data_IF_427391009124
#
_entry.id   IF_427391009124
#
_cell.length_a   1.000
_cell.length_b   1.000
_cell.length_c   1.000
_cell.angle_alpha   90.00
_cell.angle_beta   90.00
_cell.angle_gamma   90.00
#
_symmetry.space_group_name_H-M   'P 1'
#
loop_
_entity.id
_entity.type
_entity.pdbx_description
1 polymer ?
#
# COMPACT_ATOMS: atom_id res chain seq x y z
N UNK A 1 -35.80 27.12 -22.65
CA UNK A 1 -35.64 27.03 -21.29
C UNK A 1 -35.82 25.50 -21.04
N UNK A 2 -36.15 24.32 -22.25
CA UNK A 2 -36.36 23.27 -21.25
C UNK A 2 -35.67 21.99 -21.69
N UNK A 3 -34.59 22.37 -22.03
CA UNK A 3 -33.02 21.16 -22.40
C UNK A 3 -32.58 21.19 -20.73
N UNK A 4 -32.61 22.33 -19.94
CA UNK A 4 -31.53 22.60 -18.54
C UNK A 4 -32.20 21.69 -16.91
N UNK A 5 -33.37 21.05 -17.60
CA UNK A 5 -34.20 20.52 -16.64
C UNK A 5 -33.56 18.51 -16.25
N UNK A 6 -33.62 18.10 -17.53
CA UNK A 6 -33.70 17.05 -17.60
C UNK A 6 -31.74 16.65 -17.24
N UNK A 7 -31.34 17.36 -17.76
CA UNK A 7 -29.54 17.08 -16.96
C UNK A 7 -29.72 17.04 -15.61
N UNK A 8 -30.45 18.13 -14.75
CA UNK A 8 -30.95 18.06 -13.25
C UNK A 8 -31.03 16.78 -12.41
N UNK A 9 -32.27 15.93 -13.41
CA UNK A 9 -32.57 15.03 -12.80
C UNK A 9 -31.70 13.56 -12.62
N UNK A 10 -31.06 13.74 -13.69
CA UNK A 10 -30.07 12.50 -13.79
C UNK A 10 -28.81 12.90 -12.75
N UNK A 11 -28.40 13.83 -12.39
CA UNK A 11 -27.61 14.51 -11.07
C UNK A 11 -27.95 14.53 -9.63
N UNK A 12 -29.09 13.70 -9.58
CA UNK A 12 -29.41 13.39 -8.29
C UNK A 12 -29.74 11.86 -7.93
N UNK A 13 -28.99 11.14 -8.26
CA UNK A 13 -29.12 9.79 -8.30
C UNK A 13 -28.12 9.19 -7.08
N UNK A 14 -27.90 8.74 -6.38
CA UNK A 14 -26.88 8.00 -5.21
C UNK A 14 -26.07 6.95 -6.66
N UNK A 15 -25.13 6.78 -6.02
CA UNK A 15 -24.15 5.49 -6.83
C UNK A 15 -24.73 4.57 -6.82
N UNK A 16 -25.73 3.69 -5.97
CA UNK A 16 -26.36 2.85 -5.86
C UNK A 16 -27.63 2.64 -7.33
N UNK A 17 -28.20 4.20 -7.24
CA UNK A 17 -29.17 3.99 -8.38
C UNK A 17 -28.67 3.70 -9.23
N UNK A 18 -27.39 4.35 -9.97
CA UNK A 18 -26.59 4.30 -10.99
C UNK A 18 -26.28 2.51 -11.34
N UNK A 19 -25.98 1.93 -10.42
CA UNK A 19 -25.12 0.62 -10.33
C UNK A 19 -26.67 -0.02 -10.18
N UNK A 20 -27.84 0.18 -9.95
CA UNK A 20 -28.96 -0.67 -10.17
C UNK A 20 -29.70 -0.43 -11.21
N UNK A 21 -29.40 0.83 -11.86
CA UNK A 21 -29.76 1.12 -12.77
C UNK A 21 -29.34 0.42 -14.26
N UNK A 22 -27.60 0.22 -14.11
CA UNK A 22 -27.13 -0.90 -15.22
C UNK A 22 -27.52 -2.10 -14.60
N UNK A 23 -27.78 -2.54 -13.44
CA UNK A 23 -28.38 -4.23 -13.12
C UNK A 23 -29.74 -4.47 -13.87
N UNK A 24 -30.77 -3.53 -14.10
CA UNK A 24 -31.72 -3.03 -14.88
C UNK A 24 -31.69 -3.77 -16.05
N UNK A 25 -31.01 -2.99 -16.91
CA UNK A 25 -30.85 -3.22 -18.59
C UNK A 25 -30.56 -4.22 -19.01
N UNK A 26 -29.27 -5.01 -18.37
CA UNK A 26 -29.26 -6.33 -18.42
C UNK A 26 -30.31 -7.07 -18.59
N UNK A 27 -31.55 -7.05 -18.19
CA UNK A 27 -32.64 -8.01 -18.33
C UNK A 27 -34.36 -7.37 -18.88
N UNK A 28 -33.76 -6.26 -19.57
CA UNK A 28 -35.00 -5.85 -20.72
C UNK A 28 -34.47 -5.82 -22.41
N UNK A 29 -34.46 -7.23 -22.72
CA UNK A 29 -34.95 -6.98 -24.34
C UNK A 29 -36.12 -6.44 -24.66
N UNK A 30 -36.12 -5.68 -25.46
CA UNK A 30 -37.32 -5.48 -26.32
C UNK A 30 -37.43 -4.05 -26.42
N UNK A 31 -36.75 -3.24 -27.09
CA UNK A 31 -36.95 -1.92 -27.35
C UNK A 31 -35.84 -0.54 -27.25
N UNK A 32 -36.19 -0.55 -29.25
CA UNK A 32 -34.48 0.33 -29.64
C UNK A 32 -33.56 0.34 -29.43
N UNK A 33 -32.54 -0.39 -29.61
CA UNK A 33 -31.29 -0.87 -28.74
C UNK A 33 -30.19 0.53 -29.15
N UNK A 34 -30.55 1.39 -28.85
CA UNK A 34 -29.31 2.64 -28.70
C UNK A 34 -29.29 3.49 -27.54
N UNK A 35 -30.37 3.83 -26.26
CA UNK A 35 -30.73 4.93 -25.72
C UNK A 35 -29.86 5.63 -25.01
N UNK A 36 -28.56 5.08 -24.76
CA UNK A 36 -27.38 5.88 -24.21
C UNK A 36 -26.86 6.38 -25.35
N UNK A 37 -26.25 5.78 -26.51
CA UNK A 37 -25.59 6.48 -27.98
C UNK A 37 -26.56 7.96 -28.17
N UNK A 38 -27.64 7.91 -27.72
CA UNK A 38 -28.48 9.20 -27.87
C UNK A 38 -28.47 10.50 -26.98
N UNK A 39 -27.32 10.23 -25.81
CA UNK A 39 -26.77 10.95 -24.74
C UNK A 39 -25.75 11.61 -25.56
N UNK A 40 -25.75 13.05 -25.52
CA UNK A 40 -24.16 14.05 -25.41
C UNK A 40 -23.40 13.54 -25.19
N UNK A 41 -21.80 13.17 -25.60
CA UNK A 41 -20.73 12.57 -25.00
C UNK A 41 -20.37 13.37 -23.10
N UNK A 42 -21.14 14.82 -23.17
CA UNK A 42 -20.31 15.60 -22.10
C UNK A 42 -21.17 14.81 -20.89
N UNK A 43 -22.62 14.20 -21.41
CA UNK A 43 -23.62 13.68 -20.32
C UNK A 43 -22.47 12.32 -19.77
N UNK A 44 -22.59 11.29 -21.18
CA UNK A 44 -22.05 10.56 -20.51
C UNK A 44 -20.17 10.26 -19.89
N UNK A 45 -19.42 11.58 -20.41
CA UNK A 45 -18.30 11.90 -19.18
C UNK A 45 -18.23 12.31 -17.97
N UNK A 46 -19.65 12.99 -18.17
CA UNK A 46 -19.76 13.56 -16.55
C UNK A 46 -19.79 12.30 -15.72
N UNK A 47 -20.89 11.47 -15.96
CA UNK A 47 -21.19 9.89 -15.10
C UNK A 47 -19.76 9.62 -15.16
N UNK A 48 -19.33 9.15 -16.39
CA UNK A 48 -18.13 8.33 -16.19
C UNK A 48 -17.12 9.09 -14.93
N UNK A 49 -16.86 10.40 -15.15
CA UNK A 49 -16.07 10.69 -13.64
C UNK A 49 -16.44 10.89 -12.43
N UNK A 50 -17.50 10.43 -12.36
CA UNK A 50 -18.07 10.20 -10.91
C UNK A 50 -18.26 8.58 -10.64
N UNK A 51 -17.21 7.85 -11.53
CA UNK A 51 -16.98 6.21 -11.20
C UNK A 51 -15.63 6.11 -10.96
N UNK A 52 -15.04 5.06 -10.51
CA UNK A 52 -14.21 4.75 -10.82
C UNK A 52 -12.99 4.67 -12.20
N UNK A 53 -11.49 5.04 -12.25
CA UNK A 53 -10.97 4.64 -13.03
C UNK A 53 -11.09 3.31 -13.86
N UNK A 54 -11.25 2.40 -13.30
CA UNK A 54 -11.32 0.90 -13.01
C UNK A 54 -12.49 0.58 -14.39
N UNK A 55 -13.56 1.46 -13.24
CA UNK A 55 -14.70 1.03 -13.96
C UNK A 55 -15.13 2.13 -15.34
N UNK A 56 -14.65 3.01 -15.20
CA UNK A 56 -14.60 4.14 -16.69
C UNK A 56 -13.71 3.18 -17.76
N UNK A 57 -12.43 2.60 -17.70
CA UNK A 57 -12.03 1.53 -18.33
C UNK A 57 -13.20 0.21 -18.92
N UNK A 58 -14.04 -0.07 -18.43
CA UNK A 58 -14.74 -1.37 -18.45
C UNK A 58 -16.02 -1.04 -18.97
N UNK A 59 -16.52 0.39 -18.77
CA UNK A 59 -17.50 0.91 -19.78
C UNK A 59 -16.78 1.26 -21.17
N UNK A 60 -15.79 1.79 -21.21
CA UNK A 60 -15.39 2.25 -22.85
C UNK A 60 -15.44 0.97 -23.52
N UNK A 61 -15.26 -0.61 -23.27
CA UNK A 61 -15.39 -1.84 -23.74
C UNK A 61 -16.56 -1.99 -24.44
N UNK A 62 -18.11 -1.42 -23.73
CA UNK A 62 -19.44 -1.33 -23.69
C UNK A 62 -20.17 -1.07 -25.20
N UNK A 63 -19.63 0.35 -25.84
CA UNK A 63 -19.48 0.90 -26.92
C UNK A 63 -18.94 2.16 -27.42
N UNK A 64 -18.79 2.35 -28.59
CA UNK A 64 -18.13 3.09 -28.88
C UNK A 64 -18.31 5.16 -28.66
N UNK A 65 -19.56 5.42 -27.73
CA UNK A 65 -19.85 6.39 -27.17
C UNK A 65 -19.27 6.61 -25.97
N UNK A 66 -19.32 5.08 -24.73
CA UNK A 66 -18.96 5.06 -23.50
C UNK A 66 -17.11 5.39 -23.77
N UNK A 67 -16.62 4.62 -25.08
CA UNK A 67 -15.18 4.79 -25.59
C UNK A 67 -14.55 5.95 -25.73
N UNK A 68 -15.32 6.92 -26.64
CA UNK A 68 -15.23 8.73 -26.79
C UNK A 68 -15.49 9.31 -25.69
N UNK A 69 -16.26 9.01 -24.28
CA UNK A 69 -16.71 10.01 -23.37
C UNK A 69 -15.47 9.48 -22.35
N UNK A 70 -14.86 8.05 -22.23
CA UNK A 70 -14.05 7.73 -21.14
C UNK A 70 -12.64 8.37 -21.64
N UNK A 71 -12.43 8.47 -22.81
CA UNK A 71 -10.79 9.09 -22.91
C UNK A 71 -10.71 10.65 -23.08
N UNK A 72 -12.16 11.31 -22.89
CA UNK A 72 -12.23 12.90 -22.62
C UNK A 72 -11.59 13.22 -20.86
N UNK A 73 -10.87 13.74 -20.92
CA UNK A 73 -10.06 15.06 -20.11
C UNK A 73 -11.06 15.25 -18.94
N UNK A 74 -12.49 15.67 -19.24
CA UNK A 74 -13.39 15.65 -17.98
C UNK A 74 -13.42 14.93 -17.16
N UNK A 75 -13.12 13.31 -17.73
CA UNK A 75 -13.38 12.30 -16.32
C UNK A 75 -12.10 12.33 -15.72
N UNK A 76 -10.79 12.08 -16.81
CA UNK A 76 -9.20 12.18 -16.30
C UNK A 76 -9.23 12.60 -15.08
N UNK A 77 -9.58 14.36 -15.97
CA UNK A 77 -9.46 15.63 -14.48
C UNK A 77 -10.11 15.45 -13.45
N UNK A 78 -11.42 14.27 -12.73
CA UNK A 78 -11.42 14.03 -11.65
C UNK A 78 -10.51 13.00 -11.58
N UNK A 79 -10.38 11.77 -11.97
CA UNK A 79 -9.37 10.76 -11.15
C UNK A 79 -8.00 11.23 -10.63
N UNK A 80 -7.65 12.19 -11.42
CA UNK A 80 -6.36 12.81 -10.80
C UNK A 80 -6.64 13.25 -9.57
N UNK A 81 -5.46 13.43 -8.90
CA UNK A 81 -5.89 14.29 -7.19
C UNK A 81 -5.40 15.90 -7.66
N UNK A 82 -6.07 16.51 -6.77
CA UNK A 82 -6.05 17.49 -7.13
C UNK A 82 -4.93 18.60 -7.10
N UNK A 83 -4.08 18.53 -5.93
CA UNK A 83 -2.75 18.89 -5.50
C UNK A 83 -1.52 17.72 -6.92
N UNK A 84 -2.02 16.40 -7.26
CA UNK A 84 -0.99 15.64 -7.78
C UNK A 84 0.36 16.44 -9.22
N UNK A 85 -0.39 17.45 -9.60
CA UNK A 85 -0.42 17.91 -11.17
C UNK A 85 0.81 18.59 -11.17
N UNK A 86 1.02 19.45 -9.89
CA UNK A 86 2.05 20.52 -10.35
C UNK A 86 3.14 20.39 -9.26
N UNK A 87 2.80 20.47 -7.92
CA UNK A 87 4.19 19.51 -7.12
C UNK A 87 4.85 18.45 -7.48
N UNK A 88 3.85 17.12 -7.38
CA UNK A 88 4.62 16.15 -7.52
C UNK A 88 5.58 15.72 -9.23
N UNK A 89 4.88 16.30 -10.22
CA UNK A 89 5.76 16.35 -11.27
C UNK A 89 6.57 17.37 -11.70
N UNK A 90 6.39 18.52 -10.58
CA UNK A 90 7.68 19.46 -11.07
C UNK A 90 9.33 18.95 -10.88
N UNK A 91 9.63 17.83 -10.33
CA UNK A 91 10.58 17.73 -10.10
C UNK A 91 11.19 16.79 -11.10
N UNK A 92 10.26 16.13 -11.58
CA UNK A 92 10.68 14.34 -12.33
C UNK A 92 10.67 14.60 -13.60
N UNK A 93 9.22 15.82 -14.72
CA UNK A 93 9.13 15.80 -15.77
C UNK A 93 9.49 17.73 -16.50
N UNK A 94 9.81 17.40 -17.47
CA UNK A 94 9.38 18.77 -18.99
C UNK A 94 7.67 18.74 -18.80
N UNK A 95 7.64 19.50 -17.90
CA UNK A 95 5.75 19.54 -17.91
C UNK A 95 5.34 20.14 -18.91
N UNK A 96 5.89 19.53 -20.35
CA UNK A 96 5.30 20.47 -21.73
C UNK A 96 5.15 19.45 -22.67
N UNK A 97 5.20 18.14 -21.77
CA UNK A 97 4.40 17.22 -23.67
C UNK A 97 3.55 15.99 -23.24
N UNK A 98 2.86 16.02 -21.99
CA UNK A 98 1.48 15.57 -22.18
C UNK A 98 0.59 15.55 -23.16
N UNK A 99 0.07 14.77 -23.87
CA UNK A 99 -0.51 15.13 -24.96
C UNK A 99 -2.52 15.25 -23.84
N UNK A 100 -2.94 14.12 -22.85
CA UNK A 100 -3.69 14.33 -22.08
C UNK A 100 -4.10 14.40 -20.77
N UNK A 101 -4.85 13.80 -19.99
CA UNK A 101 -4.73 14.18 -18.55
C UNK A 101 -5.24 12.02 -18.28
N UNK A 102 -5.53 11.95 -19.15
CA UNK A 102 -5.08 10.19 -18.69
C UNK A 102 -3.66 9.85 -19.31
N UNK A 103 -2.90 10.20 -19.82
CA UNK A 103 -1.33 10.54 -19.95
C UNK A 103 -0.86 10.24 -18.60
N UNK A 104 -1.22 11.39 -18.25
CA UNK A 104 -0.68 11.59 -16.82
C UNK A 104 -0.71 10.69 -15.96
N UNK A 105 -2.31 10.25 -15.75
CA UNK A 105 -3.07 9.49 -14.67
C UNK A 105 -1.98 8.20 -14.66
N UNK A 106 -2.24 7.52 -16.09
CA UNK A 106 -1.17 6.23 -16.41
C UNK A 106 0.21 6.33 -16.22
N UNK A 107 0.94 7.62 -16.27
CA UNK A 107 2.56 7.86 -15.70
C UNK A 107 2.42 8.19 -14.03
N UNK A 108 1.22 8.65 -13.47
CA UNK A 108 1.52 8.66 -12.07
C UNK A 108 1.35 7.23 -11.33
N UNK A 109 0.30 6.46 -11.95
CA UNK A 109 0.56 4.97 -12.12
C UNK A 109 1.78 4.17 -11.76
N UNK A 110 2.88 4.95 -12.47
CA UNK A 110 4.06 4.73 -12.56
C UNK A 110 4.74 5.16 -11.17
N UNK A 111 5.77 4.23 -10.36
CA UNK A 111 6.14 4.39 -9.39
C UNK A 111 7.27 6.14 -9.60
N UNK A 112 6.83 7.02 -8.91
CA UNK A 112 7.71 8.16 -9.26
C UNK A 112 8.50 8.54 -7.76
N UNK A 113 9.85 8.81 -7.94
CA UNK A 113 10.62 9.25 -6.81
C UNK A 113 10.06 10.73 -6.70
N UNK A 114 10.16 11.07 -5.28
CA UNK A 114 9.74 12.51 -4.82
C UNK A 114 10.66 13.04 -3.13
N UNK A 115 10.47 13.69 -3.08
CA UNK A 115 11.17 14.35 -1.72
C UNK A 115 12.94 14.23 -2.20
N UNK A 116 13.34 14.70 -2.58
CA UNK A 116 14.52 13.98 -3.57
C UNK A 116 15.54 12.91 -3.43
N UNK A 117 14.13 11.74 -3.17
CA UNK A 117 14.08 10.42 -3.55
C UNK A 117 14.36 9.78 -2.37
N UNK A 118 13.51 10.86 -1.77
CA UNK A 118 13.56 9.55 -0.33
C UNK A 118 12.18 8.80 0.40
N UNK A 119 11.78 9.34 -1.06
CA UNK A 119 9.70 8.92 -1.00
C UNK A 119 9.45 8.48 -2.20
N UNK A 120 8.56 7.22 -2.56
CA UNK A 120 8.33 6.90 -3.80
C UNK A 120 6.42 7.27 -3.55
N UNK A 121 6.15 7.80 -4.71
CA UNK A 121 4.57 8.12 -5.04
C UNK A 121 4.54 7.51 -5.91
N UNK A 122 3.08 6.96 -6.02
CA UNK A 122 2.21 6.35 -7.43
C UNK A 122 0.75 6.20 -7.30
N UNK A 123 -0.18 6.29 -7.97
CA UNK A 123 -1.71 6.42 -7.93
C UNK A 123 -2.27 4.81 -7.98
N UNK A 124 -2.78 4.24 -6.88
CA UNK A 124 -3.59 3.10 -7.43
C UNK A 124 -4.22 3.27 -8.37
N UNK A 125 -3.90 2.00 -9.39
CA UNK A 125 -4.45 2.35 -10.33
C UNK A 125 -5.90 2.06 -10.78
N UNK A 126 -6.66 1.40 -9.95
CA UNK A 126 -7.96 1.40 -10.17
C UNK A 126 -8.99 2.32 -9.42
N UNK A 127 -8.44 2.90 -8.20
CA UNK A 127 -9.24 3.54 -7.81
C UNK A 127 -8.35 5.20 -8.13
N UNK A 128 -7.20 5.82 -8.28
CA UNK A 128 -6.76 6.87 -8.01
C UNK A 128 -6.37 7.56 -7.21
N UNK A 129 -6.80 6.19 -5.71
CA UNK A 129 -5.75 7.11 -4.55
C UNK A 129 -4.38 6.90 -4.65
N UNK A 130 -3.70 7.74 -3.62
CA UNK A 130 -2.55 8.04 -3.36
C UNK A 130 -1.85 6.80 -2.82
N UNK A 131 -0.49 6.24 -3.02
CA UNK A 131 0.36 5.30 -2.11
C UNK A 131 1.19 6.21 -2.05
N UNK A 132 2.10 6.24 -0.73
CA UNK A 132 3.40 6.78 -1.12
C UNK A 132 4.58 5.09 -0.36
N UNK A 133 5.72 5.05 -0.44
CA UNK A 133 6.88 4.43 0.31
C UNK A 133 7.54 5.54 1.10
N UNK A 134 7.99 5.33 2.41
CA UNK A 134 9.16 5.68 2.85
C UNK A 134 10.33 4.95 2.57
N UNK A 135 11.40 5.90 2.19
CA UNK A 135 12.83 4.70 2.26
C UNK A 135 13.08 4.69 3.47
N UNK A 136 14.02 3.78 3.80
CA UNK A 136 14.73 3.77 5.29
C UNK A 136 15.51 5.12 5.55
N UNK A 137 16.02 6.15 4.33
CA UNK A 137 16.63 6.87 4.92
C UNK A 137 15.61 8.59 5.27
N UNK A 138 14.85 7.98 5.19
CA UNK A 138 12.93 8.85 5.27
C UNK A 138 12.46 8.50 6.84
N UNK A 139 13.45 6.90 7.46
CA UNK A 139 12.53 7.29 8.07
C UNK A 139 13.59 7.23 9.57
N UNK A 140 13.07 7.61 11.17
CA UNK A 140 13.99 7.84 12.71
C UNK A 140 14.08 6.05 12.88
N UNK A 141 15.61 5.57 12.99
CA UNK A 141 15.97 4.01 13.13
C UNK A 141 16.62 4.56 14.50
N UNK A 142 16.46 4.09 15.82
CA UNK A 142 17.24 4.45 16.99
C UNK A 142 18.83 3.35 16.72
N UNK A 143 19.09 4.16 16.93
CA UNK A 143 20.92 4.23 16.42
C UNK A 143 21.23 3.84 15.42
N UNK A 144 20.62 4.54 14.08
CA UNK A 144 20.50 3.97 12.70
C UNK A 144 22.28 4.58 12.19
N UNK A 145 22.59 5.46 12.61
CA UNK A 145 23.14 6.21 12.29
C UNK A 145 24.94 5.63 13.37
N UNK A 146 25.00 4.73 13.84
CA UNK A 146 25.71 4.05 14.99
C UNK A 146 26.42 2.58 13.88
N UNK A 147 27.64 2.43 13.36
CA UNK A 147 28.08 1.83 12.61
C UNK A 147 28.35 0.54 13.22
N UNK A 148 27.72 0.49 14.76
CA UNK A 148 28.36 -0.58 15.58
C UNK A 148 26.84 -1.39 15.60
N UNK A 149 25.44 -0.67 15.13
CA UNK A 149 24.25 -1.23 15.17
C UNK A 149 23.45 -1.03 13.64
N UNK A 150 23.60 0.00 13.15
CA UNK A 150 23.58 -0.26 11.94
C UNK A 150 24.35 -0.19 11.16
N UNK A 151 24.35 -0.61 9.84
CA UNK A 151 25.03 -0.46 7.99
C UNK A 151 24.38 0.25 7.37
N UNK A 152 24.51 1.39 6.70
CA UNK A 152 23.86 1.44 5.01
C UNK A 152 24.25 0.93 4.00
N UNK A 153 23.65 0.20 3.41
CA UNK A 153 23.93 -0.51 2.41
C UNK A 153 22.81 -0.38 1.10
N UNK A 154 23.79 -0.21 -0.09
CA UNK A 154 23.42 -0.15 -1.55
C UNK A 154 22.58 -1.67 -2.08
N UNK A 155 21.59 -1.87 -2.42
CA UNK A 155 21.36 -3.24 -2.86
C UNK A 155 20.65 -3.22 -4.45
N UNK A 156 21.20 -3.66 -5.69
CA UNK A 156 21.05 -3.60 -6.88
C UNK A 156 19.26 -3.83 -6.77
N UNK A 157 18.81 -4.52 -6.48
CA UNK A 157 17.14 -5.00 -6.48
C UNK A 157 16.28 -3.95 -5.52
N UNK A 158 17.25 -2.81 -4.73
CA UNK A 158 16.06 -1.77 -4.21
C UNK A 158 15.56 -0.80 -4.88
N UNK A 159 14.97 -0.04 -4.83
CA UNK A 159 14.23 1.18 -5.46
C UNK A 159 14.76 2.24 -4.72
N UNK A 160 15.42 2.35 -3.58
CA UNK A 160 16.04 3.19 -3.12
C UNK A 160 17.75 3.26 -3.05
N UNK A 161 18.59 4.16 -2.97
CA UNK A 161 19.76 4.07 -3.23
C UNK A 161 20.23 3.67 -2.26
N UNK A 162 19.49 3.48 -0.74
CA UNK A 162 20.35 3.11 0.40
C UNK A 162 19.03 2.20 1.29
N UNK A 163 19.68 1.34 1.83
CA UNK A 163 18.55 0.11 2.70
C UNK A 163 19.26 0.48 3.77
N UNK A 164 19.18 0.40 5.26
CA UNK A 164 19.54 0.05 6.32
C UNK A 164 19.63 -1.65 6.87
N UNK A 165 20.31 -2.09 7.15
CA UNK A 165 21.04 -3.42 7.62
C UNK A 165 21.28 -3.09 9.56
N UNK A 166 20.73 -3.76 10.17
CA UNK A 166 20.45 -4.17 11.15
C UNK A 166 22.24 -4.88 11.55
N UNK A 167 22.78 -4.53 12.15
CA UNK A 167 24.61 -6.23 12.38
C UNK A 167 24.17 -5.94 13.98
N UNK A 168 23.80 -5.72 15.31
CA UNK A 168 23.69 -6.31 16.03
C UNK A 168 22.45 -5.28 17.79
N UNK A 169 21.30 -5.46 17.61
CA UNK A 169 21.19 -4.40 18.89
C UNK A 169 19.96 -5.35 19.86
N UNK A 170 19.60 -4.94 21.37
CA UNK A 170 18.88 -5.47 21.96
C UNK A 170 17.44 -4.19 22.24
N UNK A 171 17.93 -3.48 21.09
CA UNK A 171 16.76 -2.43 21.31
C UNK A 171 16.34 -2.37 20.16
N UNK A 172 15.16 -2.35 19.08
CA UNK A 172 14.73 -2.04 18.27
C UNK A 172 13.62 -0.75 18.21
N UNK A 173 13.88 -0.27 17.02
CA UNK A 173 12.44 1.09 17.13
C UNK A 173 12.96 1.97 16.06
N UNK A 174 12.25 1.57 15.11
CA UNK A 174 11.94 1.85 13.70
C UNK A 174 10.53 3.25 13.76
N UNK A 175 10.67 4.21 13.64
CA UNK A 175 9.41 4.96 13.36
C UNK A 175 9.15 5.88 11.78
N UNK A 176 8.41 5.58 10.88
CA UNK A 176 8.06 6.49 9.74
C UNK A 176 7.10 7.53 10.34
N UNK A 177 6.53 8.42 9.43
CA UNK A 177 6.17 9.61 9.52
C UNK A 177 5.42 10.32 8.44
N UNK A 178 4.15 10.90 8.49
CA UNK A 178 3.24 10.98 6.79
C UNK A 178 2.07 11.74 7.52
N UNK A 179 2.32 12.96 6.46
CA UNK A 179 1.49 14.17 6.59
C UNK A 179 0.17 13.85 5.67
N UNK A 180 -0.54 13.37 6.77
CA UNK A 180 -2.23 12.82 6.66
C UNK A 180 -2.79 13.88 5.55
N UNK A 181 -2.78 14.87 5.12
CA UNK A 181 -3.07 16.11 3.97
C UNK A 181 -2.63 15.76 2.42
N UNK A 182 -1.26 14.65 2.19
CA UNK A 182 -0.83 14.30 1.35
C UNK A 182 -1.72 13.01 1.28
N UNK A 183 -2.31 11.91 1.79
CA UNK A 183 -2.82 11.07 1.51
C UNK A 183 -4.52 11.22 0.87
N UNK A 184 -5.09 10.40 0.40
CA UNK A 184 -5.91 10.53 -0.19
C UNK A 184 -7.56 10.35 0.81
N UNK A 185 -8.18 11.31 0.91
CA UNK A 185 -9.38 11.30 1.52
C UNK A 185 -10.94 10.28 1.73
N UNK A 186 -10.91 9.87 2.62
CA UNK A 186 -12.21 8.88 3.05
C UNK A 186 -11.92 7.88 2.83
N UNK A 187 -9.98 7.13 2.71
CA UNK A 187 -9.61 6.26 2.50
C UNK A 187 -9.03 5.82 3.88
N UNK A 188 -9.23 4.22 3.74
CA UNK A 188 -8.37 3.11 4.63
C UNK A 188 -7.40 3.02 3.99
N UNK A 189 -6.33 2.81 4.69
CA UNK A 189 -4.92 2.61 4.52
C UNK A 189 -4.13 1.71 5.62
N UNK A 190 -3.34 1.02 4.99
CA UNK A 190 -2.36 0.11 5.84
C UNK A 190 -1.24 0.37 5.65
N UNK A 191 -0.42 0.26 6.39
CA UNK A 191 1.20 0.53 6.81
C UNK A 191 2.03 -0.88 6.59
N UNK A 192 3.17 -1.12 5.96
CA UNK A 192 3.86 -2.42 5.38
C UNK A 192 4.86 -1.89 5.31
N UNK A 193 6.39 -2.99 6.16
CA UNK A 193 7.59 -2.63 6.05
C UNK A 193 7.75 -3.21 5.52
N UNK A 194 8.11 -3.28 4.55
CA UNK A 194 9.45 -3.90 3.46
C UNK A 194 11.06 -4.02 4.03
N UNK A 195 11.21 -5.28 3.90
CA UNK A 195 12.33 -5.65 4.73
C UNK A 195 12.83 -6.87 3.67
N UNK A 196 14.42 -7.19 3.85
CA UNK A 196 14.63 -8.64 3.77
C UNK A 196 15.35 -9.09 5.49
N UNK A 197 16.00 -10.50 5.12
CA UNK A 197 16.67 -10.98 6.04
C UNK A 197 18.22 -11.44 5.63
N UNK A 198 19.40 -11.14 6.54
CA UNK A 198 20.41 -11.55 5.87
C UNK A 198 20.62 -12.91 6.41
N UNK A 199 21.53 -13.80 5.82
CA UNK A 199 21.60 -15.38 5.91
C UNK A 199 22.00 -16.02 7.23
N UNK A 200 22.30 -14.96 7.95
CA UNK A 200 22.52 -15.16 9.48
C UNK A 200 21.44 -14.40 10.58
N UNK A 201 20.46 -14.16 10.44
CA UNK A 201 19.79 -13.13 10.68
C UNK A 201 19.25 -14.13 11.94
N UNK A 202 18.88 -13.43 13.28
CA UNK A 202 18.98 -14.26 14.87
C UNK A 202 17.44 -13.00 15.82
N UNK A 203 16.77 -13.38 16.18
CA UNK A 203 16.64 -12.90 17.47
C UNK A 203 15.02 -11.72 16.71
N UNK A 204 14.59 -12.50 15.65
CA UNK A 204 13.10 -11.56 15.21
C UNK A 204 11.83 -12.35 14.93
N UNK A 205 12.19 -13.59 15.92
CA UNK A 205 10.72 -14.52 15.71
C UNK A 205 10.22 -14.12 17.37
N UNK A 206 10.90 -13.83 18.23
CA UNK A 206 10.79 -13.18 19.54
C UNK A 206 11.34 -12.74 20.74
N UNK A 207 11.18 -11.85 21.01
CA UNK A 207 9.44 -12.10 21.09
C UNK A 207 9.18 -10.83 20.08
N UNK A 208 7.73 -11.19 19.62
CA UNK A 208 7.17 -10.37 18.59
C UNK A 208 7.48 -8.80 18.99
N UNK A 209 7.62 -7.79 17.96
CA UNK A 209 7.84 -6.60 17.48
C UNK A 209 6.66 -5.93 18.05
N UNK A 210 6.16 -4.94 18.00
CA UNK A 210 4.82 -4.69 18.54
C UNK A 210 4.28 -3.17 17.15
N UNK A 211 3.62 -3.42 16.48
CA UNK A 211 3.47 -2.43 15.38
C UNK A 211 2.78 -1.35 15.87
N UNK A 212 2.57 -0.34 15.66
CA UNK A 212 1.61 0.91 16.11
C UNK A 212 1.18 1.92 14.79
N UNK A 213 0.29 2.20 14.73
CA UNK A 213 -0.14 3.73 13.93
C UNK A 213 -0.65 4.48 14.86
N UNK A 214 -0.51 6.15 14.95
CA UNK A 214 -1.00 6.83 15.47
C UNK A 214 -1.58 7.53 14.42
N UNK A 215 -2.87 8.49 14.40
CA UNK A 215 -3.44 9.83 13.72
C UNK A 215 -4.09 10.52 15.03
N UNK A 216 -3.78 11.64 15.05
CA UNK A 216 -4.07 12.53 15.93
C UNK A 216 -4.24 11.31 17.11
N UNK A 217 -5.66 11.87 18.12
CA UNK A 217 -5.80 10.65 19.40
C UNK A 217 -6.07 9.09 19.19
N UNK A 218 -5.90 8.71 17.89
CA UNK A 218 -6.20 7.68 17.53
C UNK A 218 -5.29 6.77 17.57
N UNK A 219 -5.00 5.62 18.12
CA UNK A 219 -3.94 4.83 17.99
C UNK A 219 -4.03 2.92 18.08
N UNK A 220 -3.67 2.30 16.96
CA UNK A 220 -3.96 1.08 16.53
C UNK A 220 -2.60 0.03 16.96
N UNK A 221 -2.35 -0.78 17.21
CA UNK A 221 -1.21 -1.73 17.54
C UNK A 221 -1.39 -2.89 17.47
N UNK A 222 -0.52 -3.70 16.79
CA UNK A 222 -0.76 -4.97 16.30
C UNK A 222 0.68 -5.99 16.42
N UNK A 223 0.82 -6.90 16.91
CA UNK A 223 1.62 -7.61 16.84
C UNK A 223 2.34 -8.47 15.62
N UNK A 224 3.69 -8.16 15.58
CA UNK A 224 4.24 -8.16 14.86
C UNK A 224 5.60 -8.80 14.58
N UNK A 225 5.83 -10.44 13.65
CA UNK A 225 6.65 -11.02 13.44
C UNK A 225 7.48 -10.71 12.56
N UNK A 226 8.83 -10.55 12.42
CA UNK A 226 9.63 -10.13 11.39
C UNK A 226 10.39 -11.77 10.97
N UNK A 227 10.68 -12.68 11.67
CA UNK A 227 10.70 -13.77 11.02
C UNK A 227 9.72 -14.23 10.15
N UNK A 228 9.88 -14.99 8.85
CA UNK A 228 9.02 -16.27 8.18
C UNK A 228 8.77 -17.31 8.86
N UNK A 229 7.92 -17.56 9.67
CA UNK A 229 7.11 -18.82 10.26
C UNK A 229 7.80 -20.01 9.20
N UNK A 230 8.98 -20.65 8.77
CA UNK A 230 8.73 -21.79 8.19
C UNK A 230 7.28 -22.47 8.69
N UNK A 231 6.26 -22.60 7.86
CA UNK A 231 4.98 -23.86 8.03
C UNK A 231 5.62 -25.18 8.77
N UNK A 232 5.95 -25.61 9.30
CA UNK A 232 6.52 -27.05 9.55
C UNK A 232 6.53 -27.82 8.39
N UNK A 233 7.49 -28.21 8.06
CA UNK A 233 8.00 -28.86 6.62
C UNK A 233 7.57 -30.67 7.76
N UNK A 234 6.01 -30.61 7.70
CA UNK A 234 5.35 -31.92 8.54
C UNK A 234 5.64 -33.10 7.21
N UNK A 235 6.68 -34.23 7.71
CA UNK A 235 6.54 -35.48 6.58
C UNK A 235 6.76 -35.77 5.64
N UNK A 236 8.28 -35.97 5.76
CA UNK A 236 8.72 -37.02 5.20
C UNK A 236 10.36 -37.19 5.10
N UNK A 237 11.15 -38.01 6.67
CA UNK A 237 12.10 -37.97 6.10
C UNK A 237 12.59 -39.11 6.41
N UNK A 238 13.07 -40.40 5.52
CA UNK A 238 13.47 -41.41 5.58
C UNK A 238 14.73 -41.20 6.07
N UNK A 239 14.63 -41.61 7.43
CA UNK A 239 16.03 -41.80 7.76
C UNK A 239 16.48 -43.59 8.08
N UNK A 240 17.40 -43.31 7.02
CA UNK A 240 18.18 -45.13 7.64
C UNK A 240 18.80 -44.74 8.89
N UNK A 241 18.51 -46.06 9.64
CA UNK A 241 19.14 -46.35 11.04
C UNK A 241 20.61 -46.04 11.25
N UNK A 242 21.94 -45.45 11.72
CA UNK A 242 22.55 -45.74 12.34
C UNK A 242 23.03 -45.06 13.65
N UNK A 243 23.16 -45.21 14.34
CA UNK A 243 23.27 -45.46 15.98
C UNK A 243 24.61 -44.61 16.57
N UNK A 244 24.40 -43.34 17.30
CA UNK A 244 25.72 -43.40 17.89
C UNK A 244 24.82 -42.61 18.92
N UNK A 245 24.98 -42.72 20.90
CA UNK A 245 24.96 -42.33 21.53
C UNK A 245 25.96 -41.86 21.66
N UNK A 246 26.28 -40.41 22.52
CA UNK A 246 25.04 -39.64 23.96
C UNK A 246 25.86 -38.26 24.06
N UNK A 247 25.11 -37.61 24.60
CA UNK A 247 25.25 -36.43 25.83
C UNK A 247 24.21 -35.49 25.82
N UNK A 248 23.58 -35.36 27.29
CA UNK A 248 22.77 -34.83 27.42
C UNK A 248 22.93 -33.40 27.05
N UNK A 249 21.51 -32.78 26.12
CA UNK A 249 21.14 -31.50 26.38
C UNK A 249 19.78 -31.36 26.97
N UNK A 250 20.27 -30.89 27.80
CA UNK A 250 18.91 -30.72 28.79
C UNK A 250 17.93 -30.34 28.26
N UNK A 251 16.94 -30.83 28.59
CA UNK A 251 15.46 -30.21 27.53
C UNK A 251 15.03 -29.35 28.28
N UNK A 252 15.34 -27.99 27.65
CA UNK A 252 14.60 -27.00 27.67
C UNK A 252 12.96 -27.32 27.84
N UNK A 253 11.78 -27.29 28.45
CA UNK A 253 10.63 -27.24 28.60
C UNK A 253 10.51 -26.52 27.18
N UNK A 254 9.04 -26.94 26.86
CA UNK A 254 8.35 -26.29 25.69
C UNK A 254 8.15 -25.31 26.45
N UNK A 255 8.26 -24.55 26.14
CA UNK A 255 7.68 -22.87 26.43
C UNK A 255 6.25 -22.89 26.23
N UNK A 256 5.33 -22.92 27.59
CA UNK A 256 4.08 -23.25 27.52
C UNK A 256 3.49 -22.56 26.27
N UNK A 257 2.53 -22.77 25.04
CA UNK A 257 2.09 -22.28 23.80
C UNK A 257 0.91 -21.62 24.40
N UNK A 258 0.99 -20.70 24.64
CA UNK A 258 0.10 -19.04 25.49
C UNK A 258 -0.72 -18.69 24.44
N UNK A 259 -1.68 -19.04 24.00
CA UNK A 259 -2.64 -18.33 23.21
C UNK A 259 -2.75 -17.49 22.45
N UNK A 260 -1.25 -16.58 22.74
CA UNK A 260 -1.39 -15.66 21.64
C UNK A 260 -0.62 -15.72 20.16
N UNK A 261 -0.40 -16.73 19.61
CA UNK A 261 -0.40 -17.19 18.19
C UNK A 261 -0.94 -17.08 17.19
N UNK A 262 -2.23 -16.92 17.29
CA UNK A 262 -3.14 -16.92 15.96
C UNK A 262 -2.99 -15.32 15.44
N UNK A 263 -2.96 -14.17 16.45
CA UNK A 263 -3.13 -12.61 16.22
C UNK A 263 -1.72 -11.95 16.49
N UNK A 264 -0.96 -12.59 15.15
CA UNK A 264 0.34 -11.74 14.82
C UNK A 264 0.45 -11.68 13.42
N UNK A 265 0.79 -10.31 13.21
CA UNK A 265 1.40 -10.20 11.50
C UNK A 265 2.49 -11.25 10.97
N UNK A 266 2.40 -11.57 9.92
CA UNK A 266 3.90 -12.73 9.87
C UNK A 266 4.03 -11.94 8.26
N UNK A 267 5.47 -11.95 7.95
CA UNK A 267 5.79 -11.59 6.61
C UNK A 267 5.40 -12.29 5.07
N UNK A 268 5.08 -11.95 3.68
CA UNK A 268 4.99 -12.56 3.15
C UNK A 268 6.16 -11.81 1.55
N UNK A 269 6.35 -12.98 1.19
CA UNK A 269 6.93 -12.86 -0.05
C UNK A 269 6.39 -11.95 -0.93
N UNK A 270 7.15 -10.73 -1.39
CA UNK A 270 7.03 -10.15 -2.50
C UNK A 270 7.67 -10.48 -4.49
N UNK A 271 6.98 -9.91 -5.06
CA UNK A 271 7.33 -10.49 -6.34
C UNK A 271 8.72 -9.89 -6.80
N UNK A 272 9.32 -8.60 -5.87
CA UNK A 272 10.02 -7.90 -6.27
C UNK A 272 11.65 -8.63 -5.36
N UNK A 273 11.44 -9.97 -4.83
CA UNK A 273 11.94 -10.69 -4.17
C UNK A 273 12.34 -9.63 -2.18
N UNK A 274 11.80 -8.44 -2.37
CA UNK A 274 11.94 -8.41 -0.95
C UNK A 274 10.32 -8.70 -0.30
N UNK A 275 10.24 -8.99 1.01
CA UNK A 275 9.52 -9.26 2.25
C UNK A 275 8.74 -8.03 2.38
N UNK A 276 7.44 -8.17 2.70
CA UNK A 276 6.49 -7.31 3.50
C UNK A 276 5.81 -7.71 4.79
N UNK A 277 5.45 -7.03 5.73
CA UNK A 277 4.54 -7.27 7.21
C UNK A 277 3.76 -6.68 7.08
N UNK A 278 2.51 -6.54 7.66
CA UNK A 278 1.79 -5.35 8.54
C UNK A 278 2.63 -4.92 9.20
N UNK A 279 2.39 -3.16 9.31
CA UNK A 279 2.71 -2.58 10.68
C UNK A 279 1.02 -2.65 11.71
N UNK A 280 0.14 -1.70 10.80
CA UNK A 280 -1.01 -1.92 11.15
C UNK A 280 -2.12 -0.87 10.34
N UNK A 281 -3.15 -0.45 10.52
CA UNK A 281 -3.92 0.01 9.81
C UNK A 281 -4.90 1.52 10.35
N UNK A 282 -5.25 2.20 9.38
CA UNK A 282 -5.72 4.34 9.62
C UNK A 282 -6.50 4.53 8.75
N UNK A 283 -7.88 4.80 9.28
CA UNK A 283 -8.28 5.81 8.27
C UNK A 283 -8.29 7.64 8.36
N UNK A 284 -8.31 7.44 7.17
CA UNK A 284 -7.80 9.00 6.67
C UNK A 284 -8.90 9.96 6.24
N UNK A 285 -9.78 10.52 7.18
CA UNK A 285 -11.40 11.11 6.95
C UNK A 285 -11.10 12.44 5.99
N UNK A 286 -10.57 13.78 6.42
CA UNK A 286 -10.23 14.87 5.82
C UNK A 286 -8.57 15.44 4.99
N UNK A 287 -7.56 14.66 6.16
CA UNK A 287 -6.49 14.78 5.78
C UNK A 287 -5.86 15.84 6.58
N UNK A 288 -6.80 16.18 8.11
CA UNK A 288 -6.79 17.42 8.94
C UNK A 288 -6.12 17.05 10.29
N UNK A 289 -5.98 15.44 10.55
CA UNK A 289 -5.45 14.81 12.26
C UNK A 289 -4.36 14.91 11.97
N UNK A 290 -3.38 15.55 11.43
CA UNK A 290 -2.07 15.69 11.46
C UNK A 290 -1.00 15.05 10.82
N UNK A 291 -0.08 14.54 11.40
CA UNK A 291 0.71 13.25 10.84
C UNK A 291 0.26 11.93 11.35
N UNK A 292 0.56 11.16 10.43
CA UNK A 292 0.55 9.67 10.86
C UNK A 292 1.45 9.22 11.26
N UNK A 293 1.78 8.52 12.31
CA UNK A 293 2.83 8.34 12.94
C UNK A 293 2.53 6.76 13.25
N UNK A 294 3.86 6.13 12.24
CA UNK A 294 4.00 5.16 12.23
C UNK A 294 5.09 4.39 13.13
N UNK A 295 5.26 3.08 13.62
CA UNK A 295 6.13 2.71 14.48
C UNK A 295 6.48 1.32 14.40
N UNK A 296 7.71 0.58 14.65
CA UNK A 296 7.53 -0.65 14.83
C UNK A 296 8.58 -1.11 15.89
N UNK A 297 8.56 -1.51 16.95
CA UNK A 297 8.77 -1.65 18.35
C UNK A 297 9.37 -2.83 19.26
N UNK A 298 10.47 -3.15 19.55
CA UNK A 298 10.88 -4.49 20.65
C UNK A 298 11.96 -3.43 21.49
N UNK A 299 11.58 -3.27 22.47
CA UNK A 299 12.55 -2.79 23.66
C UNK A 299 12.39 -2.87 24.63
N UNK A 300 11.34 -4.17 25.48
CA UNK A 300 11.12 -4.86 26.21
C UNK A 300 11.55 -6.22 26.36
N UNK A 301 12.34 -7.11 25.40
CA UNK A 301 12.38 -8.01 25.86
C UNK A 301 14.17 -8.81 25.64
N UNK A 302 14.87 -7.81 25.91
CA UNK A 302 16.10 -7.35 26.06
C UNK A 302 16.98 -8.54 25.10
N UNK A 303 16.46 -9.37 23.92
CA UNK A 303 16.99 -10.00 23.29
C UNK A 303 17.50 -9.48 22.04
N UNK A 304 18.72 -9.62 21.72
CA UNK A 304 19.89 -9.59 20.51
C UNK A 304 19.40 -9.64 19.74
N UNK A 305 19.11 -9.06 18.72
CA UNK A 305 18.87 -9.35 17.00
C UNK A 305 20.15 -8.88 15.94
N UNK A 306 20.01 -9.01 15.00
CA UNK A 306 20.33 -9.01 13.99
C UNK A 306 19.95 -9.49 12.39
N UNK A 307 20.66 -8.99 10.65
CA UNK A 307 20.07 -9.37 9.81
C UNK A 307 19.38 -8.79 9.15
N UNK A 308 18.33 -7.95 9.93
CA UNK A 308 17.15 -7.42 9.57
C UNK A 308 17.40 -6.13 8.63
N UNK A 309 17.01 -6.31 7.09
CA UNK A 309 17.26 -5.30 5.57
C UNK A 309 16.49 -4.13 5.79
N UNK A 310 16.22 -3.22 6.28
CA UNK A 310 14.72 -2.41 6.10
C UNK A 310 14.90 -1.72 4.68
N UNK A 311 14.33 -1.57 3.68
CA UNK A 311 13.94 -1.00 2.47
C UNK A 311 13.33 0.50 2.93
N UNK A 312 12.02 0.00 3.77
CA UNK A 312 11.28 1.48 3.85
C UNK A 312 9.84 0.25 4.46
N UNK A 313 8.78 1.66 4.81
CA UNK A 313 7.23 1.55 5.25
C UNK A 313 6.83 2.25 3.47
N UNK A 314 5.98 1.10 2.88
CA UNK A 314 5.02 1.15 2.22
C UNK A 314 3.26 1.24 2.73
N UNK A 315 2.79 3.15 2.54
CA UNK A 315 1.45 3.09 2.96
C UNK A 315 0.73 3.01 1.40
N UNK A 316 -0.34 2.21 1.64
CA UNK A 316 -1.60 1.83 0.96
C UNK A 316 -2.97 2.32 0.64
N UNK A 317 -3.67 2.00 0.26
CA UNK A 317 -5.03 2.22 0.55
C UNK A 317 -5.37 0.74 0.57
N UNK A 318 -6.20 0.17 1.56
CA UNK A 318 -7.12 -0.89 1.62
C UNK A 318 -7.92 -1.07 1.03
N UNK A 319 -8.03 -2.21 0.10
CA UNK A 319 -9.16 -2.30 -1.48
C UNK A 319 -10.22 -3.56 -0.27
#
# INVERSE_FOLDING_TARGET
KRRGQTCRRILSLSLSKIAHWFEGMAVVGGGDGDEIGRLPEECISHVLSLTSPLDACRLAAVSPAFLAAAESDLVWGRFLPPDSGDDVLAPSVEARRFASKKEIYLRLCDSVLVDGGRKIFKLERSTGRKCYTLSARDLMIVWGDTPHYWRWISLPESRFPEAAELLNVCWLEIRGKMDSKLLSRKTTYAAYLIFKLADESHGLDLPYQEGAIQVGPRVSREAVCLHPHELERSTHWHRPAVSFRRRFLRRVPPCSSSVLDKNRQVPCTRGDGWMEVLIGEFFNDEGDDGDVDISLVEIKGGQWKSGLIVEGIDIRPKT
#
